data_IF_986324841490
#
_entry.id   IF_986324841490
#
_cell.length_a   1.000
_cell.length_b   1.000
_cell.length_c   1.000
_cell.angle_alpha   90.00
_cell.angle_beta   90.00
_cell.angle_gamma   90.00
#
_symmetry.space_group_name_H-M   'P 1'
#
loop_
_entity.id
_entity.type
_entity.pdbx_description
1 polymer ?
#
# COMPACT_ATOMS: atom_id res chain seq x y z
N UNK A 1 6.94 13.56 -15.19
CA UNK A 1 5.79 13.62 -14.82
C UNK A 1 5.35 14.96 -15.18
N UNK A 2 6.01 16.02 -14.66
CA UNK A 2 5.21 17.59 -15.01
C UNK A 2 5.55 18.15 -16.58
N UNK A 3 6.28 17.50 -17.32
CA UNK A 3 6.44 17.88 -18.74
C UNK A 3 5.57 16.91 -19.59
N UNK A 4 4.81 16.11 -18.85
CA UNK A 4 4.01 15.49 -19.87
C UNK A 4 2.43 15.80 -20.21
N UNK A 5 2.57 15.61 -21.54
CA UNK A 5 0.99 15.82 -22.16
C UNK A 5 0.11 15.66 -21.29
N UNK A 6 -1.01 16.40 -20.67
CA UNK A 6 -1.93 16.03 -20.18
C UNK A 6 -3.05 15.18 -20.59
N UNK A 7 -3.91 14.08 -20.04
CA UNK A 7 -5.27 13.63 -20.51
C UNK A 7 -6.43 14.44 -20.91
N UNK A 8 -7.65 13.94 -21.07
CA UNK A 8 -8.70 14.83 -21.25
C UNK A 8 -9.42 15.60 -19.91
N UNK A 9 -9.07 15.15 -18.61
CA UNK A 9 -8.79 15.26 -17.53
C UNK A 9 -7.97 15.97 -16.80
N UNK A 10 -7.01 16.76 -17.60
CA UNK A 10 -5.49 17.65 -17.28
C UNK A 10 -4.48 16.88 -16.70
N UNK A 11 -4.54 15.59 -16.01
CA UNK A 11 -4.14 14.41 -15.39
C UNK A 11 -2.74 14.55 -16.78
N UNK A 12 -2.03 13.72 -15.33
CA UNK A 12 -0.21 13.84 -16.15
C UNK A 12 0.06 12.88 -16.19
N UNK A 13 0.10 12.01 -14.61
CA UNK A 13 0.25 11.24 -14.18
C UNK A 13 -0.08 10.55 -12.44
N UNK A 14 0.58 9.22 -11.79
CA UNK A 14 -0.12 9.23 -10.92
C UNK A 14 1.11 8.26 -10.12
N UNK A 15 1.47 8.73 -9.18
CA UNK A 15 2.25 8.06 -8.16
C UNK A 15 1.48 7.29 -7.19
N UNK A 16 2.04 5.43 -7.30
CA UNK A 16 1.43 4.75 -5.87
C UNK A 16 2.44 4.26 -5.52
N UNK A 17 2.75 4.44 -4.38
CA UNK A 17 3.77 4.00 -3.50
C UNK A 17 3.06 3.20 -2.48
N UNK A 18 4.27 2.23 -2.25
CA UNK A 18 3.86 0.57 -1.42
C UNK A 18 4.10 1.09 -0.02
N UNK A 19 3.31 1.51 1.24
CA UNK A 19 3.42 1.87 2.86
C UNK A 19 3.59 0.11 3.72
N UNK A 20 2.47 -0.36 4.55
CA UNK A 20 2.45 -0.95 4.53
C UNK A 20 1.04 -1.02 6.07
N UNK A 21 0.80 -2.16 6.65
CA UNK A 21 0.03 -1.59 7.62
C UNK A 21 0.70 -1.66 8.88
N UNK A 22 2.28 -1.89 8.97
CA UNK A 22 2.84 -1.49 9.96
C UNK A 22 3.28 -0.22 10.18
N UNK A 23 2.91 0.43 9.33
CA UNK A 23 2.62 2.15 9.19
C UNK A 23 1.79 2.72 10.52
N UNK A 24 0.59 1.52 11.08
CA UNK A 24 -0.36 2.18 11.89
C UNK A 24 0.10 0.93 12.64
N UNK A 25 0.50 -0.25 12.63
CA UNK A 25 0.44 -1.40 13.78
C UNK A 25 1.57 -1.93 13.76
N UNK A 26 2.92 -1.42 14.11
CA UNK A 26 3.97 -1.75 14.08
C UNK A 26 3.90 -3.00 15.54
N UNK A 27 4.83 -3.87 15.16
CA UNK A 27 4.88 -4.89 15.95
C UNK A 27 6.54 -4.54 16.70
N UNK A 28 6.49 -5.40 17.92
CA UNK A 28 7.80 -5.57 18.53
C UNK A 28 8.67 -6.40 17.30
N UNK A 29 10.36 -5.28 17.77
CA UNK A 29 11.24 -5.03 17.01
C UNK A 29 11.07 -4.14 15.60
N UNK A 30 9.53 -3.69 15.15
CA UNK A 30 9.55 -3.31 13.19
C UNK A 30 9.63 -1.93 14.14
N UNK A 31 10.49 -1.32 14.84
CA UNK A 31 10.40 0.42 15.02
C UNK A 31 10.57 0.98 13.68
N UNK A 32 12.02 0.69 13.38
CA UNK A 32 12.56 1.14 11.96
C UNK A 32 11.70 0.75 11.05
N UNK A 33 11.06 0.08 10.63
CA UNK A 33 10.12 -0.69 9.39
C UNK A 33 9.04 0.27 9.34
N UNK A 34 8.07 -0.05 10.97
CA UNK A 34 7.05 1.05 11.14
C UNK A 34 7.36 2.55 10.73
N UNK A 35 8.67 2.87 11.25
CA UNK A 35 8.70 4.59 10.90
C UNK A 35 9.00 4.73 9.63
N UNK A 36 9.67 3.56 8.48
CA UNK A 36 9.91 4.07 7.24
C UNK A 36 8.75 4.44 6.72
N UNK A 37 7.89 2.97 6.81
CA UNK A 37 6.80 2.66 6.37
C UNK A 37 5.44 4.02 6.91
N UNK A 38 5.45 4.26 7.86
CA UNK A 38 4.50 5.70 8.58
C UNK A 38 4.78 6.93 7.41
N UNK A 39 6.55 7.19 7.42
CA UNK A 39 6.94 8.26 6.53
C UNK A 39 6.34 8.32 5.00
N UNK A 40 6.12 6.38 4.69
CA UNK A 40 5.72 6.52 2.97
C UNK A 40 3.74 7.31 3.36
N UNK A 41 3.84 6.77 4.41
CA UNK A 41 1.62 7.34 4.58
C UNK A 41 2.04 8.41 4.44
N UNK A 42 2.42 9.02 5.94
CA UNK A 42 2.43 10.32 6.03
C UNK A 42 2.94 11.54 4.72
N UNK A 43 3.84 10.87 4.37
CA UNK A 43 3.93 11.89 2.86
C UNK A 43 3.25 11.81 1.93
N UNK A 44 2.33 10.79 1.64
CA UNK A 44 1.23 10.81 0.65
C UNK A 44 0.34 12.42 0.21
N UNK A 45 -0.36 12.50 1.38
CA UNK A 45 -1.12 13.74 1.50
C UNK A 45 -0.62 15.66 0.90
N UNK A 46 0.84 15.13 1.61
CA UNK A 46 1.31 16.98 1.39
C UNK A 46 1.61 16.70 0.10
N UNK A 47 2.39 15.27 -0.80
CA UNK A 47 2.97 15.47 -2.07
C UNK A 47 1.67 15.60 -3.29
N UNK A 48 0.62 14.75 -2.80
CA UNK A 48 -0.86 14.65 -3.69
C UNK A 48 -1.34 16.58 -3.82
N UNK A 49 -1.31 17.18 -2.44
CA UNK A 49 -1.31 18.40 -2.62
C UNK A 49 -0.82 19.82 -3.22
N UNK A 50 0.53 19.07 -3.56
CA UNK A 50 1.67 20.35 -3.32
C UNK A 50 1.74 19.94 -5.11
N UNK A 51 1.81 18.60 -5.84
CA UNK A 51 1.93 18.02 -7.21
C UNK A 51 0.45 18.23 -8.14
N UNK A 52 -0.59 19.06 -6.72
CA UNK A 52 -1.87 19.18 -8.01
C UNK A 52 -2.03 20.09 -8.77
N UNK A 53 -1.27 21.28 -8.83
CA UNK A 53 -1.22 22.21 -9.82
C UNK A 53 -0.47 21.33 -10.92
N UNK A 54 0.04 20.57 -10.69
CA UNK A 54 0.80 19.44 -12.25
C UNK A 54 0.31 18.93 -12.72
N UNK A 55 -1.36 18.11 -12.29
CA UNK A 55 -2.03 17.40 -12.21
C UNK A 55 -1.80 15.81 -12.51
N UNK A 56 -1.17 16.06 -11.49
CA UNK A 56 -0.29 14.72 -10.91
C UNK A 56 -0.76 14.17 -9.36
N UNK A 57 -0.97 13.11 -9.42
CA UNK A 57 -1.90 12.43 -8.33
C UNK A 57 -0.97 11.57 -7.44
N UNK A 58 -0.79 11.47 -6.20
CA UNK A 58 -0.19 10.77 -5.16
C UNK A 58 -1.28 9.96 -4.19
N UNK A 59 -0.53 8.85 -4.11
CA UNK A 59 -1.53 8.06 -3.10
C UNK A 59 -0.90 6.63 -2.76
N UNK A 60 -0.76 5.85 -1.57
CA UNK A 60 -0.17 4.53 -1.10
C UNK A 60 -1.19 3.69 -0.64
N UNK A 61 -0.84 2.25 -1.08
CA UNK A 61 -1.48 1.40 -0.96
C UNK A 61 -0.62 0.71 0.35
N UNK A 62 -1.30 0.40 1.30
CA UNK A 62 -0.66 -0.51 2.74
C UNK A 62 -1.32 -1.99 2.60
N UNK A 63 -0.37 -2.68 2.17
CA UNK A 63 -0.79 -4.14 2.46
C UNK A 63 -0.57 -4.97 3.62
N UNK A 64 -1.26 -6.02 3.44
CA UNK A 64 -0.83 -6.70 5.17
C UNK A 64 0.05 -7.60 4.52
N UNK A 65 -0.53 -9.20 4.42
CA UNK A 65 0.17 -10.37 4.71
C UNK A 65 -0.14 -10.74 3.22
N UNK A 66 1.10 -10.77 2.17
CA UNK A 66 1.00 -11.35 0.57
C UNK A 66 1.78 -12.18 0.44
N UNK A 67 1.27 -13.34 -0.54
CA UNK A 67 2.26 -13.97 -1.16
C UNK A 67 3.76 -13.01 -1.90
N UNK A 68 4.92 -13.04 -1.33
CA UNK A 68 5.73 -12.47 -1.58
C UNK A 68 7.11 -13.68 -1.49
N UNK A 69 8.10 -13.71 -2.18
CA UNK A 69 9.54 -14.33 -2.19
C UNK A 69 10.09 -14.34 -0.58
N UNK A 70 9.62 -13.39 -0.14
CA UNK A 70 9.55 -12.89 1.23
C UNK A 70 8.93 -13.86 2.31
N UNK A 71 7.92 -13.78 1.96
CA UNK A 71 7.20 -14.71 2.90
C UNK A 71 7.53 -16.19 2.34
N UNK A 72 7.71 -17.06 1.31
CA UNK A 72 7.78 -17.89 0.54
C UNK A 72 9.19 -18.57 1.22
N UNK A 73 10.23 -17.94 1.65
CA UNK A 73 11.53 -17.91 1.94
C UNK A 73 11.29 -18.59 3.51
N UNK A 74 9.89 -18.71 3.95
CA UNK A 74 9.57 -18.58 5.67
C UNK A 74 9.52 -20.11 5.60
N UNK A 75 9.73 -20.77 6.53
CA UNK A 75 9.21 -22.15 7.07
C UNK A 75 7.30 -22.04 7.18
N UNK A 76 6.89 -23.03 6.20
CA UNK A 76 5.74 -23.22 6.14
C UNK A 76 4.71 -23.03 7.18
N UNK A 77 4.94 -23.42 8.09
CA UNK A 77 4.53 -23.53 9.44
C UNK A 77 4.65 -22.00 9.38
N UNK A 78 4.99 -20.94 9.58
CA UNK A 78 5.20 -19.32 9.52
C UNK A 78 4.40 -19.12 8.93
N UNK A 79 4.56 -19.81 7.67
CA UNK A 79 3.38 -18.42 6.37
C UNK A 79 2.15 -19.12 6.93
N UNK A 80 1.95 -20.49 7.01
CA UNK A 80 0.48 -20.62 7.74
C UNK A 80 -0.41 -20.20 9.05
N UNK A 81 0.84 -19.96 9.75
CA UNK A 81 0.62 -19.03 10.88
C UNK A 81 0.18 -17.68 10.88
N UNK A 82 1.09 -16.63 9.52
CA UNK A 82 0.53 -15.35 9.50
C UNK A 82 -0.46 -15.78 8.35
N UNK A 83 -0.78 -16.63 7.60
CA UNK A 83 -2.41 -16.36 6.98
C UNK A 83 -3.77 -16.51 7.62
N UNK A 84 -3.46 -16.98 8.62
CA UNK A 84 -4.48 -17.69 9.80
C UNK A 84 -4.90 -16.26 10.53
N UNK A 85 -3.97 -15.54 10.27
CA UNK A 85 -4.20 -13.79 10.88
C UNK A 85 -5.28 -13.05 10.46
N UNK A 86 -5.20 -13.26 8.87
CA UNK A 86 -5.81 -12.70 7.93
C UNK A 86 -7.39 -13.27 8.66
N UNK A 87 -8.12 -11.64 9.02
CA UNK A 87 -9.84 -12.33 9.08
C UNK A 87 -10.81 -12.70 7.94
N UNK A 88 -10.62 -12.52 6.86
CA UNK A 88 -11.20 -12.63 5.50
C UNK A 88 -10.25 -12.15 4.43
N UNK A 89 -10.31 -12.86 3.23
CA UNK A 89 -10.11 -14.37 3.15
C UNK A 89 -8.83 -14.42 3.85
N UNK A 90 -9.09 -16.17 4.87
CA UNK A 90 -7.98 -16.73 5.48
C UNK A 90 -7.28 -17.29 4.70
N UNK A 91 -5.86 -16.76 4.22
CA UNK A 91 -5.08 -16.68 3.26
C UNK A 91 -4.66 -15.02 2.89
N UNK A 92 -3.14 -15.24 2.99
CA UNK A 92 -1.86 -14.21 1.61
C UNK A 92 -2.90 -13.77 0.62
N UNK A 93 -2.50 -12.60 1.00
CA UNK A 93 -2.85 -11.73 -0.43
C UNK A 93 -1.85 -12.35 -1.31
N UNK A 94 -2.62 -12.48 -2.52
CA UNK A 94 -2.23 -12.50 -4.12
C UNK A 94 -1.25 -11.32 -4.82
N UNK A 95 -0.24 -11.17 -5.60
CA UNK A 95 0.41 -10.09 -6.00
C UNK A 95 -0.53 -9.48 -7.39
N UNK A 96 -1.63 -10.53 -7.94
CA UNK A 96 -2.78 -10.47 -8.78
C UNK A 96 -3.87 -9.13 -8.00
N UNK A 97 -4.06 -9.95 -6.93
CA UNK A 97 -4.67 -8.86 -6.19
C UNK A 97 -4.40 -7.06 -6.13
N UNK A 98 -3.05 -7.28 -5.58
CA UNK A 98 -2.59 -5.69 -5.13
C UNK A 98 -2.22 -5.44 -6.85
N UNK A 99 -1.87 -5.70 -7.86
CA UNK A 99 -2.17 -5.43 -8.73
C UNK A 99 -3.59 -4.82 -9.78
N UNK A 100 -4.39 -5.30 -8.90
CA UNK A 100 -5.60 -5.02 -9.49
C UNK A 100 -6.07 -3.62 -9.15
N UNK A 101 -5.49 -3.33 -7.12
CA UNK A 101 -5.95 -2.08 -6.78
C UNK A 101 -4.81 -1.23 -7.54
N UNK A 102 -4.04 -0.92 -7.79
CA UNK A 102 -2.95 -0.43 -8.52
C UNK A 102 -3.87 -0.13 -9.69
N UNK A 103 -4.12 -0.99 -10.50
CA UNK A 103 -5.00 -0.62 -11.58
C UNK A 103 -6.13 0.09 -11.42
N UNK A 104 -6.63 -0.23 -10.70
CA UNK A 104 -8.68 0.53 -10.33
C UNK A 104 -7.90 2.28 -9.40
N UNK A 105 -6.83 2.35 -9.01
CA UNK A 105 -6.25 3.18 -8.70
C UNK A 105 -5.56 4.72 -9.79
N UNK A 106 -5.43 3.76 -11.04
CA UNK A 106 -4.59 4.45 -11.78
C UNK A 106 -6.11 5.03 -13.09
N UNK A 107 -7.07 4.20 -12.72
CA UNK A 107 -8.37 4.05 -13.79
C UNK A 107 -9.18 5.18 -12.43
N UNK A 108 -9.30 5.23 -11.73
CA UNK A 108 -10.44 5.86 -10.94
C UNK A 108 -9.46 7.46 -10.69
N UNK A 109 -9.53 8.55 -11.20
CA UNK A 109 -9.05 10.03 -11.17
C UNK A 109 -9.10 10.98 -9.16
N UNK A 110 -10.31 10.19 -9.00
CA UNK A 110 -10.62 10.66 -7.48
C UNK A 110 -9.97 10.23 -6.59
N UNK A 111 -9.09 9.08 -6.48
CA UNK A 111 -8.19 8.18 -5.70
C UNK A 111 -6.90 9.64 -5.67
N UNK A 112 -6.93 9.73 -4.87
CA UNK A 112 -5.86 11.20 -4.24
C UNK A 112 -5.41 11.65 -3.07
N UNK A 113 -4.22 11.19 -2.82
CA UNK A 113 -4.06 11.89 -1.09
C UNK A 113 -4.20 10.97 -0.02
N UNK A 114 -4.86 9.46 -0.28
CA UNK A 114 -5.13 8.64 0.33
C UNK A 114 -4.10 7.67 0.79
N UNK A 115 -4.10 6.89 1.69
CA UNK A 115 -3.43 5.36 1.82
C UNK A 115 -4.96 4.26 1.83
N UNK A 116 -4.40 3.73 0.83
CA UNK A 116 -5.33 2.47 0.94
C UNK A 116 -4.69 1.12 1.68
N UNK A 117 -5.95 0.29 2.67
CA UNK A 117 -5.30 -0.73 3.21
C UNK A 117 -5.86 -1.48 2.39
N UNK A 118 -4.84 -2.97 1.88
CA UNK A 118 -5.33 -3.58 1.57
C UNK A 118 -4.79 -5.06 2.20
N UNK A 119 -5.34 -5.77 3.10
CA UNK A 119 -5.24 -6.52 4.48
C UNK A 119 -6.52 -7.41 4.38
N UNK A 120 -7.27 -7.77 4.09
CA UNK A 120 -8.46 -8.71 4.39
C UNK A 120 -8.78 -8.46 6.13
N UNK A 121 -9.09 -7.10 6.02
CA UNK A 121 -9.13 -6.56 7.52
C UNK A 121 -8.16 -7.16 8.92
N UNK A 122 -6.95 -7.43 8.46
CA UNK A 122 -6.06 -7.86 9.16
C UNK A 122 -5.89 -6.46 10.70
N UNK A 123 -5.27 -7.07 11.70
CA UNK A 123 -4.98 -6.01 12.32
C UNK A 123 -3.58 -6.72 13.44
N UNK A 124 -2.28 -6.14 13.46
CA UNK A 124 -1.38 -6.77 13.70
C UNK A 124 -1.40 -6.86 14.80
N UNK A 125 -1.00 -8.08 15.55
CA UNK A 125 -0.85 -8.41 16.86
C UNK A 125 0.40 -7.49 17.23
N UNK A 126 0.31 -7.54 18.37
CA UNK A 126 1.94 -6.59 19.24
C UNK A 126 3.35 -7.45 19.05
N UNK A 127 3.01 -9.20 19.06
CA UNK A 127 4.03 -10.05 18.82
C UNK A 127 3.39 -10.91 17.38
#
# INVERSE_FOLDING_TARGET
MCRNEPNAEGERGVLINTASVAAFEGQIAQAAYAAAKGGVASMTLPIARELARYGIRCLAIAPGIFETPMLQAMPQEVQDALARTVPFPPRAGRASEYARLVRASIENPMLNGTVIRLDGALRMAPK
#
